data_IF_290560937618
#
_entry.id   IF_290560937618
#
_cell.length_a   1.000
_cell.length_b   1.000
_cell.length_c   1.000
_cell.angle_alpha   90.00
_cell.angle_beta   90.00
_cell.angle_gamma   90.00
#
_symmetry.space_group_name_H-M   'P 1'
#
loop_
_entity.id
_entity.type
_entity.pdbx_description
1 polymer ?
#
# COMPACT_ATOMS: atom_id res chain seq x y z
N UNK A 1 -3.63 18.94 -5.90
CA UNK A 1 -2.53 18.56 -6.33
C UNK A 1 -2.62 16.87 -5.75
N UNK A 2 -3.28 16.69 -5.07
CA UNK A 2 -3.22 14.72 -4.94
C UNK A 2 -3.92 14.33 -5.89
N UNK A 3 -5.17 14.69 -6.99
CA UNK A 3 -5.42 14.12 -7.85
C UNK A 3 -4.56 12.97 -9.05
N UNK A 4 -3.43 13.99 -9.70
CA UNK A 4 -2.60 13.49 -10.31
C UNK A 4 -1.34 12.01 -9.79
N UNK A 5 -1.46 12.30 -8.66
CA UNK A 5 -1.08 11.19 -8.00
C UNK A 5 -1.56 10.10 -7.66
N UNK A 6 -2.44 9.85 -7.54
CA UNK A 6 -3.50 9.14 -7.42
C UNK A 6 -3.11 8.08 -8.83
N UNK A 7 -4.07 9.12 -9.57
CA UNK A 7 -4.03 8.44 -10.68
C UNK A 7 -2.52 7.66 -11.26
N UNK A 8 -1.46 8.41 -11.14
CA UNK A 8 -0.14 7.69 -11.02
C UNK A 8 -0.27 6.41 -10.16
N UNK A 9 -0.27 6.48 -9.13
CA UNK A 9 -0.44 5.03 -8.53
C UNK A 9 -1.63 4.55 -8.66
N UNK A 10 -2.40 4.93 -9.00
CA UNK A 10 -3.67 3.57 -9.86
C UNK A 10 -2.69 2.70 -11.12
N UNK A 11 -2.43 3.59 -11.82
CA UNK A 11 -1.87 3.09 -13.37
C UNK A 11 -0.58 1.94 -12.50
N UNK A 12 0.53 2.67 -12.18
CA UNK A 12 1.30 1.93 -11.23
C UNK A 12 0.93 0.42 -10.64
N UNK A 13 -0.40 0.54 -10.04
CA UNK A 13 -0.68 -0.28 -9.53
C UNK A 13 -1.10 -1.77 -10.18
N UNK A 14 -1.94 -0.91 -10.86
CA UNK A 14 -3.05 -1.94 -12.36
C UNK A 14 -1.76 -2.90 -13.09
N UNK A 15 -0.42 -1.53 -13.55
CA UNK A 15 0.53 -2.48 -14.38
C UNK A 15 1.34 -3.82 -13.23
N UNK A 16 1.62 -3.12 -11.91
CA UNK A 16 1.88 -4.42 -11.33
C UNK A 16 1.48 -5.54 -11.13
N UNK A 17 0.29 -5.14 -10.73
CA UNK A 17 -1.14 -6.33 -10.23
C UNK A 17 -0.97 -7.61 -11.66
N UNK A 18 -1.27 -6.77 -13.06
CA UNK A 18 -1.34 -7.34 -14.16
C UNK A 18 0.13 -8.19 -14.59
N UNK A 19 1.33 -7.72 -13.74
CA UNK A 19 2.76 -8.33 -13.93
C UNK A 19 3.13 -9.47 -12.90
N UNK A 20 2.55 -9.19 -11.82
CA UNK A 20 1.99 -10.16 -10.64
C UNK A 20 1.91 -11.27 -11.22
N UNK A 21 0.26 -11.24 -11.71
CA UNK A 21 -0.30 -12.01 -12.17
C UNK A 21 0.31 -13.14 -13.55
N UNK A 22 0.82 -12.36 -14.38
CA UNK A 22 1.25 -13.11 -15.61
C UNK A 22 2.40 -13.76 -14.80
N UNK A 23 3.38 -13.30 -14.01
CA UNK A 23 4.36 -13.95 -13.49
C UNK A 23 3.69 -15.37 -13.14
N UNK A 24 3.33 -15.03 -11.25
CA UNK A 24 2.55 -16.01 -10.90
C UNK A 24 1.73 -17.37 -11.29
N UNK A 25 1.00 -16.80 -12.58
CA UNK A 25 0.03 -18.05 -12.97
C UNK A 25 1.04 -19.17 -14.16
N UNK A 26 1.93 -18.09 -14.67
CA UNK A 26 2.85 -19.00 -16.15
C UNK A 26 4.11 -19.18 -15.53
N UNK A 27 4.66 -18.24 -15.78
CA UNK A 27 6.41 -17.89 -15.51
C UNK A 27 6.59 -18.83 -14.34
N UNK A 28 6.14 -18.24 -13.05
CA UNK A 28 6.79 -18.84 -11.64
C UNK A 28 5.76 -19.99 -11.39
N UNK A 29 4.92 -20.80 -12.60
CA UNK A 29 4.96 -22.29 -12.13
C UNK A 29 6.08 -23.16 -12.29
N UNK A 30 7.27 -23.04 -13.56
CA UNK A 30 8.03 -23.78 -13.84
C UNK A 30 9.04 -23.49 -12.94
N UNK A 31 9.35 -22.14 -12.46
CA UNK A 31 10.55 -21.93 -11.21
C UNK A 31 10.13 -22.40 -9.67
N UNK A 32 8.72 -22.30 -9.59
CA UNK A 32 8.36 -22.86 -8.51
C UNK A 32 8.66 -24.27 -8.56
N UNK A 33 8.31 -24.75 -9.84
CA UNK A 33 8.35 -26.90 -9.93
C UNK A 33 9.78 -27.51 -9.37
N UNK A 34 10.92 -26.48 -9.75
CA UNK A 34 11.97 -26.66 -9.81
C UNK A 34 12.50 -26.19 -8.30
N UNK A 35 12.01 -25.82 -7.46
CA UNK A 35 11.77 -25.27 -5.76
C UNK A 35 11.80 -26.54 -5.12
N UNK A 36 13.02 -26.93 -4.46
CA UNK A 36 12.62 -27.93 -3.16
C UNK A 36 10.79 -27.77 -2.39
N UNK A 37 10.27 -28.85 -1.80
CA UNK A 37 9.27 -28.52 -1.11
C UNK A 37 8.73 -27.17 -0.30
N UNK A 38 10.03 -26.55 0.74
CA UNK A 38 9.56 -26.00 1.54
C UNK A 38 9.99 -24.52 0.43
N UNK A 39 10.68 -24.22 -0.47
CA UNK A 39 10.72 -23.14 -0.83
C UNK A 39 9.52 -23.11 -1.85
N UNK A 40 9.23 -24.02 -2.44
CA UNK A 40 7.61 -24.10 -2.96
C UNK A 40 6.46 -23.22 -1.95
N UNK A 41 6.74 -23.56 -1.06
CA UNK A 41 5.37 -23.32 0.20
C UNK A 41 5.61 -21.52 0.11
N UNK A 42 6.90 -21.31 0.73
CA UNK A 42 7.61 -20.24 0.98
C UNK A 42 7.31 -18.90 -0.62
N UNK A 43 7.55 -19.54 -1.65
CA UNK A 43 7.04 -18.84 -2.77
C UNK A 43 5.42 -18.44 -3.25
N UNK A 44 4.54 -19.46 -2.73
CA UNK A 44 3.13 -19.63 -2.50
C UNK A 44 2.75 -18.30 -1.64
N UNK A 45 3.11 -18.42 -0.54
CA UNK A 45 2.90 -17.33 0.83
C UNK A 45 3.32 -16.09 0.51
N UNK A 46 4.61 -15.64 -0.43
CA UNK A 46 4.89 -14.48 -0.44
C UNK A 46 4.10 -13.93 -2.02
N UNK A 47 3.67 -15.12 -3.14
CA UNK A 47 2.62 -14.58 -4.07
C UNK A 47 1.38 -14.00 -3.51
N UNK A 48 0.89 -14.82 -2.40
CA UNK A 48 -0.38 -14.66 -1.73
C UNK A 48 -0.01 -13.13 -1.13
N UNK A 49 0.61 -12.79 -0.34
CA UNK A 49 1.29 -11.48 0.16
C UNK A 49 1.49 -10.64 -0.84
N UNK A 50 2.11 -10.50 -2.12
CA UNK A 50 2.20 -9.43 -3.03
C UNK A 50 0.10 -9.32 -3.78
N UNK A 51 -0.49 -10.03 -3.48
CA UNK A 51 -1.38 -10.18 -4.17
C UNK A 51 -2.57 -9.27 -3.26
N UNK A 52 -2.61 -9.75 -1.65
CA UNK A 52 -3.22 -9.17 -0.96
C UNK A 52 -2.70 -7.53 -0.43
N UNK A 53 -1.13 -7.53 -1.34
CA UNK A 53 -0.42 -5.77 -0.89
C UNK A 53 -1.37 -5.12 -1.81
N UNK A 54 -1.77 -5.66 -3.47
CA UNK A 54 -1.97 -4.90 -4.41
C UNK A 54 -3.17 -4.73 -4.42
N UNK A 55 -4.22 -5.67 -3.92
CA UNK A 55 -5.44 -5.66 -3.46
C UNK A 55 -5.88 -4.43 -2.64
N UNK A 56 -5.23 -3.83 -1.20
CA UNK A 56 -5.40 -2.81 -0.58
C UNK A 56 -4.94 -1.81 -1.07
N UNK A 57 -3.66 -1.59 -1.61
CA UNK A 57 -3.35 -0.54 -2.51
C UNK A 57 -4.20 -0.26 -3.68
N UNK A 58 -5.00 -0.97 -4.26
CA UNK A 58 -6.19 -0.56 -5.53
C UNK A 58 -7.65 -0.52 -4.71
N UNK A 59 -7.98 -0.99 -3.88
CA UNK A 59 -9.31 -0.68 -2.99
C UNK A 59 -9.42 0.84 -2.11
N UNK A 60 -8.15 0.94 -2.05
CA UNK A 60 -7.61 2.14 -1.17
C UNK A 60 -7.65 3.52 -2.66
N UNK A 61 -7.10 3.14 -3.33
CA UNK A 61 -7.07 4.26 -4.51
C UNK A 61 -8.56 4.15 -5.51
N UNK A 62 -9.34 3.47 -5.20
CA UNK A 62 -10.83 3.32 -5.98
C UNK A 62 -11.28 4.62 -4.97
N UNK A 63 -11.02 4.24 -4.11
CA UNK A 63 -11.48 4.85 -2.17
C UNK A 63 -11.58 6.30 -3.11
N UNK A 64 -10.13 7.00 -3.00
CA UNK A 64 -10.10 8.04 -3.07
C UNK A 64 -10.12 8.83 -4.83
N UNK A 65 -10.76 7.81 -6.05
CA UNK A 65 -11.11 8.27 -6.87
C UNK A 65 -12.71 8.51 -7.27
N UNK A 66 -13.45 7.60 -6.37
CA UNK A 66 -15.08 8.07 -5.72
C UNK A 66 -15.27 9.46 -4.95
N UNK A 67 -13.91 9.59 -4.10
CA UNK A 67 -14.18 11.07 -3.43
C UNK A 67 -13.85 12.39 -4.48
N UNK A 68 -12.81 12.00 -5.56
CA UNK A 68 -12.45 12.98 -6.70
C UNK A 68 -13.67 13.14 -7.57
N UNK A 69 -14.20 11.78 -8.10
CA UNK A 69 -15.83 11.96 -8.67
C UNK A 69 -17.20 12.44 -8.42
N UNK A 70 -16.82 13.16 -7.13
CA UNK A 70 -17.48 13.12 -6.01
C UNK A 70 -18.83 12.14 -5.67
N UNK A 71 -18.54 11.01 -5.83
CA UNK A 71 -19.53 10.06 -5.46
C UNK A 71 -19.17 9.33 -4.41
N UNK A 72 -18.37 9.73 -3.45
CA UNK A 72 -17.82 9.48 -2.11
C UNK A 72 -17.42 10.67 -1.14
N UNK A 73 -18.29 11.28 -0.20
CA UNK A 73 -17.83 12.32 0.62
C UNK A 73 -16.67 11.75 1.18
N UNK A 74 -15.12 13.19 1.02
CA UNK A 74 -13.91 13.23 1.69
C UNK A 74 -14.23 12.48 3.18
N UNK A 75 -15.28 13.01 4.00
CA UNK A 75 -15.40 12.29 5.49
C UNK A 75 -15.48 10.97 5.47
N UNK A 76 -16.19 10.42 4.54
CA UNK A 76 -16.41 8.73 4.33
C UNK A 76 -15.24 7.99 3.91
N UNK A 77 -14.52 8.79 3.30
CA UNK A 77 -13.48 7.78 3.25
C UNK A 77 -12.22 7.67 4.16
N UNK A 78 -12.50 8.67 6.00
CA UNK A 78 -11.76 8.38 6.82
C UNK A 78 -12.46 7.39 7.55
N UNK A 79 -13.39 6.43 6.88
CA UNK A 79 -14.06 5.49 7.89
C UNK A 79 -12.91 4.19 7.59
N UNK A 80 -12.64 4.09 8.78
CA UNK A 80 -11.77 2.43 9.58
C UNK A 80 -11.77 1.38 8.04
N UNK A 81 -13.23 1.56 7.78
CA UNK A 81 -13.24 -0.03 6.53
C UNK A 81 -12.44 0.53 5.20
N UNK A 82 -12.77 2.13 5.05
CA UNK A 82 -11.98 2.51 3.87
C UNK A 82 -10.69 2.68 3.57
N UNK A 83 -9.93 3.03 5.06
CA UNK A 83 -8.50 3.00 4.82
C UNK A 83 -7.80 1.81 4.56
N UNK A 84 -6.85 2.00 4.31
CA UNK A 84 -5.42 1.18 3.83
C UNK A 84 -5.55 -0.22 4.46
N UNK A 85 -5.50 -0.27 5.62
CA UNK A 85 -5.78 -1.70 6.56
C UNK A 85 -4.35 -2.05 6.54
N UNK A 86 -3.86 -3.00 7.85
CA UNK A 86 -2.33 -3.81 7.75
C UNK A 86 -2.50 -4.92 6.34
N UNK A 87 -1.18 -4.47 5.93
CA UNK A 87 -0.99 -5.37 4.58
C UNK A 87 0.35 -6.44 5.14
N UNK A 88 0.67 -8.08 4.75
CA UNK A 88 0.89 -8.62 5.22
C UNK A 88 3.02 -8.57 4.90
N UNK A 89 3.64 -8.68 5.56
CA UNK A 89 5.30 -8.41 5.77
C UNK A 89 5.40 -9.28 5.41
N UNK A 90 6.56 -9.43 4.04
CA UNK A 90 7.65 -10.15 3.37
C UNK A 90 9.26 -9.70 4.23
N UNK A 91 9.64 -11.42 4.55
CA UNK A 91 10.56 -11.64 5.43
C UNK A 91 11.90 -11.67 4.23
N UNK A 92 12.80 -10.79 5.01
CA UNK A 92 14.14 -10.51 4.16
C UNK A 92 14.97 -12.06 3.73
N UNK A 93 15.23 -12.87 4.74
CA UNK A 93 15.29 -13.91 4.40
C UNK A 93 14.55 -15.34 3.29
N UNK A 94 13.46 -15.00 3.26
CA UNK A 94 12.39 -15.72 2.79
C UNK A 94 12.43 -15.24 1.44
N UNK A 95 12.58 -13.76 0.85
CA UNK A 95 12.71 -13.41 -0.66
C UNK A 95 14.06 -13.42 -0.93
N UNK A 96 15.36 -13.52 -0.25
CA UNK A 96 16.22 -13.87 -0.52
C UNK A 96 16.63 -15.18 -1.04
N UNK A 97 16.05 -15.99 -0.94
CA UNK A 97 16.06 -17.41 -1.92
C UNK A 97 14.96 -17.55 -2.69
N UNK A 98 14.13 -16.67 -3.35
CA UNK A 98 13.19 -16.57 -4.32
C UNK A 98 13.76 -15.93 -5.56
N UNK A 99 13.21 -16.88 -6.59
CA UNK A 99 13.61 -16.35 -7.98
C UNK A 99 14.02 -15.08 -8.13
N UNK A 100 14.79 -14.10 -9.13
CA UNK A 100 14.68 -12.97 -9.46
C UNK A 100 13.97 -11.90 -9.98
N UNK A 101 12.56 -12.52 -10.48
CA UNK A 101 11.78 -11.47 -10.68
C UNK A 101 10.82 -11.47 -9.72
N UNK A 102 10.63 -12.99 -8.87
CA UNK A 102 9.89 -12.81 -7.73
C UNK A 102 9.99 -12.02 -6.73
N UNK A 103 11.46 -11.54 -6.09
CA UNK A 103 12.16 -10.74 -5.31
C UNK A 103 11.51 -9.25 -5.43
N UNK A 104 11.78 -8.73 -7.21
CA UNK A 104 11.35 -7.83 -7.69
C UNK A 104 9.80 -7.35 -7.81
N UNK A 105 9.09 -8.40 -7.91
CA UNK A 105 7.59 -8.15 -7.58
C UNK A 105 7.00 -8.08 -6.24
N UNK A 106 7.88 -8.94 -5.34
CA UNK A 106 7.69 -8.35 -3.96
C UNK A 106 8.59 -7.20 -3.32
N UNK A 107 9.42 -7.02 -3.46
CA UNK A 107 9.71 -5.59 -3.39
C UNK A 107 9.12 -4.29 -3.91
N UNK A 108 8.42 -4.41 -5.22
CA UNK A 108 7.72 -3.36 -5.71
C UNK A 108 6.38 -3.31 -4.83
N UNK A 109 5.89 -4.10 -4.89
CA UNK A 109 4.63 -3.99 -4.30
C UNK A 109 4.68 -3.62 -2.68
N UNK A 110 6.18 -3.91 -2.10
CA UNK A 110 6.23 -3.46 -0.48
C UNK A 110 6.15 -1.73 -0.72
N UNK A 111 6.98 -1.47 -1.43
CA UNK A 111 7.33 -0.19 -1.77
C UNK A 111 6.03 0.88 -2.49
N UNK A 112 5.21 0.34 -2.79
CA UNK A 112 4.14 1.03 -3.36
C UNK A 112 3.35 0.82 -2.30
N UNK A 113 2.75 -0.51 -1.62
CA UNK A 113 2.02 0.28 -0.15
C UNK A 113 2.87 1.04 0.60
N UNK A 114 4.42 0.99 1.06
CA UNK A 114 4.57 1.97 1.82
C UNK A 114 4.34 3.35 1.44
N UNK A 115 4.73 3.65 0.13
CA UNK A 115 3.90 5.02 -0.26
C UNK A 115 2.66 5.36 -0.11
N UNK A 116 1.86 4.41 -0.32
CA UNK A 116 0.45 4.53 -0.30
C UNK A 116 -0.12 4.84 1.04
N UNK A 117 0.46 4.02 2.02
CA UNK A 117 0.45 4.04 3.59
C UNK A 117 0.67 5.48 4.32
N UNK A 118 1.79 5.85 3.76
CA UNK A 118 2.14 7.46 4.14
C UNK A 118 1.18 8.69 3.49
N UNK A 119 0.75 8.15 2.34
CA UNK A 119 -0.51 8.89 1.72
C UNK A 119 -1.59 9.03 2.37
N UNK A 120 -2.07 7.26 3.03
CA UNK A 120 -3.35 6.84 4.02
C UNK A 120 -3.45 8.12 5.26
N UNK A 121 -1.72 7.90 6.12
CA UNK A 121 -1.42 9.09 7.00
C UNK A 121 -1.94 10.09 6.85
N UNK A 122 -0.83 10.61 5.97
CA UNK A 122 -1.28 12.55 5.79
C UNK A 122 -2.69 12.87 5.78
N UNK A 123 -3.69 12.00 5.09
CA UNK A 123 -4.74 12.42 5.39
C UNK A 123 -6.02 11.92 6.20
N UNK A 124 -5.15 11.34 7.61
CA UNK A 124 -6.08 11.40 8.66
C UNK A 124 -5.48 12.20 9.81
N UNK A 125 -4.13 13.06 9.33
CA UNK A 125 -3.54 14.08 10.03
C UNK A 125 -3.72 15.50 9.55
N UNK A 126 -4.65 15.20 8.29
CA UNK A 126 -5.31 16.69 7.62
C UNK A 126 -6.94 17.11 7.79
N UNK A 127 -7.51 15.89 8.65
CA UNK A 127 -8.56 15.80 9.23
C UNK A 127 -9.37 17.10 10.29
N UNK A 128 -10.47 16.92 10.30
CA UNK A 128 -10.97 18.29 11.21
C UNK A 128 -10.30 18.53 12.82
N UNK A 129 -9.38 17.31 12.84
CA UNK A 129 -8.92 17.02 14.32
C UNK A 129 -7.15 17.75 14.30
N UNK A 130 -6.82 17.73 13.10
CA UNK A 130 -5.46 18.20 13.36
C UNK A 130 -5.76 19.12 12.79
N UNK A 131 -6.14 20.20 12.41
CA UNK A 131 -6.44 21.73 12.09
C UNK A 131 -6.99 22.05 13.23
N UNK A 132 -6.87 21.50 14.49
CA UNK A 132 -7.34 22.75 15.74
C UNK A 132 -5.98 22.36 16.75
N UNK A 133 -4.49 22.46 15.89
CA UNK A 133 -3.97 22.66 16.69
C UNK A 133 -2.07 22.26 15.68
N UNK A 134 -2.18 23.40 14.96
CA UNK A 134 -0.90 23.43 13.99
C UNK A 134 0.30 23.09 15.03
N UNK A 135 1.50 22.46 14.59
CA UNK A 135 2.64 22.31 15.40
C UNK A 135 2.91 23.88 16.51
N UNK A 136 2.70 24.47 15.12
CA UNK A 136 3.53 26.03 15.84
C UNK A 136 2.60 26.83 16.88
N UNK A 137 1.27 26.53 16.96
CA UNK A 137 -0.20 27.03 17.87
C UNK A 137 0.04 25.95 19.04
N UNK A 138 0.46 24.81 19.13
CA UNK A 138 0.57 23.37 20.36
C UNK A 138 2.14 24.45 20.81
N UNK A 139 3.22 24.22 20.08
CA UNK A 139 4.54 25.79 20.43
C UNK A 139 4.05 26.68 21.73
N UNK A 140 3.12 28.11 20.82
CA UNK A 140 2.64 29.09 21.57
C UNK A 140 1.69 28.71 22.60
N UNK A 141 0.80 27.78 22.99
CA UNK A 141 0.29 27.49 23.60
C UNK A 141 1.13 26.97 25.15
N UNK A 142 2.17 26.10 25.23
CA UNK A 142 3.05 25.32 25.59
C UNK A 142 3.75 26.74 26.76
N UNK A 143 4.34 27.97 25.89
CA UNK A 143 4.94 29.00 25.89
C UNK A 143 4.02 29.89 27.00
N UNK A 144 2.48 30.34 26.75
CA UNK A 144 1.55 30.99 27.21
C UNK A 144 1.17 30.33 28.64
N UNK A 145 1.12 29.45 28.76
CA UNK A 145 0.37 28.57 30.07
C UNK A 145 2.03 28.49 31.00
N UNK A 146 3.08 29.13 30.98
CA UNK A 146 4.13 29.00 31.55
C UNK A 146 4.50 30.59 32.39
N UNK A 147 3.42 31.73 32.38
CA UNK A 147 3.57 32.70 32.91
C UNK A 147 2.16 33.13 33.79
#
# INVERSE_FOLDING_TARGET
MHRRLIDTLYVDAMVLADEARSYFDEAGRLEREALDPMARVSFSCESLKVTTRLMHIIAWLLTQRAVDAGELRAADALDPSRRLGPAPVSEAHAVSSMPTQARALITASAELYRRVARLDDSQADEGPSGALMSPVQSMHARLASSF
#
